data_IF_401700048648
#
_entry.id   IF_401700048648
#
_cell.length_a   1.000
_cell.length_b   1.000
_cell.length_c   1.000
_cell.angle_alpha   90.00
_cell.angle_beta   90.00
_cell.angle_gamma   90.00
#
_symmetry.space_group_name_H-M   'P 1'
#
loop_
_entity.id
_entity.type
_entity.pdbx_description
1 polymer ?
#
# COMPACT_ATOMS: atom_id res chain seq x y z
N UNK A 1 -12.13 23.24 45.59
CA UNK A 1 -12.15 22.78 44.79
C UNK A 1 -10.79 23.01 44.30
N UNK A 2 -10.18 21.74 44.06
CA UNK A 2 -8.60 21.44 43.52
C UNK A 2 -8.50 22.17 42.47
N UNK A 3 -7.45 23.34 42.91
CA UNK A 3 -6.44 23.61 41.22
C UNK A 3 -5.10 23.78 41.85
N UNK A 4 -4.67 22.25 41.47
CA UNK A 4 -3.16 22.38 41.66
C UNK A 4 -2.19 22.37 40.37
N UNK A 5 -1.66 23.93 40.66
CA UNK A 5 -0.39 24.13 39.46
C UNK A 5 0.33 22.96 39.43
N UNK A 6 0.29 22.22 38.17
CA UNK A 6 1.05 21.30 37.69
C UNK A 6 2.76 21.52 37.66
N UNK A 7 3.49 21.10 38.47
CA UNK A 7 5.03 21.47 38.62
C UNK A 7 5.56 21.27 37.05
N UNK A 8 6.61 22.39 36.61
CA UNK A 8 7.32 22.43 35.70
C UNK A 8 7.68 20.99 35.29
N UNK A 9 8.60 20.08 35.76
CA UNK A 9 9.21 18.67 35.80
C UNK A 9 7.88 17.72 35.56
N UNK A 10 6.70 17.79 36.10
CA UNK A 10 5.62 17.39 35.72
C UNK A 10 4.81 17.06 33.84
N UNK A 11 5.13 18.58 34.14
CA UNK A 11 4.65 19.09 32.46
C UNK A 11 5.60 18.53 31.28
N UNK A 12 7.01 18.50 31.99
CA UNK A 12 7.92 17.65 31.23
C UNK A 12 7.63 16.42 30.65
N UNK A 13 7.80 16.02 31.94
CA UNK A 13 7.20 14.44 32.07
C UNK A 13 6.36 13.91 30.99
N UNK A 14 5.02 14.67 31.23
CA UNK A 14 3.38 14.54 30.50
C UNK A 14 4.53 14.63 29.21
N UNK A 15 5.04 15.91 28.74
CA UNK A 15 5.06 15.38 27.28
C UNK A 15 6.36 14.97 26.81
N UNK A 16 6.91 14.32 27.53
CA UNK A 16 7.60 13.26 27.17
C UNK A 16 6.92 11.90 26.90
N UNK A 17 6.18 11.52 27.45
CA UNK A 17 4.90 10.68 27.78
C UNK A 17 4.58 10.05 26.22
N UNK A 18 3.78 11.70 26.15
CA UNK A 18 2.88 11.80 24.74
C UNK A 18 3.49 11.53 23.58
N UNK A 19 4.80 11.52 23.59
CA UNK A 19 6.06 11.38 22.46
C UNK A 19 6.30 10.59 21.48
N UNK A 20 5.38 9.18 22.67
CA UNK A 20 6.34 7.84 22.67
C UNK A 20 4.81 7.00 22.24
N UNK A 21 3.70 7.67 21.75
CA UNK A 21 2.54 6.89 21.15
C UNK A 21 3.03 6.51 19.80
N UNK A 22 3.32 5.08 19.31
CA UNK A 22 3.42 4.90 18.06
C UNK A 22 2.16 5.07 17.37
N UNK A 23 2.59 5.45 16.52
CA UNK A 23 1.54 5.06 15.12
C UNK A 23 1.04 4.11 14.46
N UNK A 24 1.33 3.31 14.70
CA UNK A 24 0.55 1.92 14.32
C UNK A 24 1.06 1.45 12.78
N UNK A 25 1.78 2.17 12.01
CA UNK A 25 2.22 1.19 10.79
C UNK A 25 3.19 -0.27 10.99
N UNK A 26 2.21 -1.42 10.82
CA UNK A 26 2.66 -2.75 10.53
C UNK A 26 3.43 -2.80 9.34
N UNK A 27 5.31 -3.19 9.50
CA UNK A 27 6.00 -3.35 8.58
C UNK A 27 6.09 -4.66 8.16
N UNK A 28 5.97 -5.27 6.81
CA UNK A 28 6.29 -6.61 6.25
C UNK A 28 7.32 -6.24 5.70
N UNK A 29 8.62 -7.29 5.98
CA UNK A 29 9.72 -7.17 4.93
C UNK A 29 9.85 -8.40 4.42
N UNK A 30 10.26 -8.94 3.63
CA UNK A 30 11.15 -10.36 3.20
C UNK A 30 12.15 -9.91 2.64
N UNK A 31 12.96 -11.00 3.28
CA UNK A 31 14.76 -10.93 2.70
C UNK A 31 14.97 -12.39 2.14
N UNK A 32 14.45 -13.18 1.31
CA UNK A 32 14.14 -13.94 0.21
C UNK A 32 13.98 -14.19 -1.17
N UNK A 33 14.20 -12.93 -1.55
CA UNK A 33 13.07 -12.57 -2.59
C UNK A 33 14.08 -13.06 -3.78
N UNK A 34 13.39 -13.33 -4.63
CA UNK A 34 14.14 -13.93 -6.42
C UNK A 34 14.30 -12.91 -6.81
N UNK A 35 14.33 -11.95 -7.01
CA UNK A 35 14.77 -10.56 -7.50
C UNK A 35 14.68 -9.23 -6.54
N UNK A 36 14.79 -8.31 -7.33
CA UNK A 36 14.87 -7.02 -6.10
C UNK A 36 13.67 -6.43 -6.45
N UNK A 37 12.90 -5.29 -5.20
CA UNK A 37 11.78 -4.55 -5.36
C UNK A 37 11.42 -4.58 -6.73
N UNK A 38 10.41 -4.76 -7.15
CA UNK A 38 9.64 -4.44 -8.59
C UNK A 38 9.56 -5.38 -9.09
N UNK A 39 9.74 -5.06 -10.73
CA UNK A 39 10.36 -5.74 -12.10
C UNK A 39 11.47 -5.92 -12.43
N UNK A 40 11.69 -7.14 -12.25
CA UNK A 40 13.34 -7.13 -13.02
C UNK A 40 13.39 -8.05 -14.13
N UNK A 41 13.91 -8.01 -15.45
CA UNK A 41 14.01 -8.60 -16.35
C UNK A 41 15.44 -9.51 -15.94
N UNK A 42 14.81 -11.17 -16.60
CA UNK A 42 15.47 -12.46 -16.60
C UNK A 42 16.00 -12.78 -17.51
N UNK A 43 15.13 -12.37 -18.63
CA UNK A 43 15.70 -12.78 -19.90
C UNK A 43 15.03 -12.22 -21.05
N UNK A 44 15.33 -12.01 -22.18
CA UNK A 44 14.52 -10.61 -23.58
C UNK A 44 15.12 -11.90 -24.16
N UNK A 45 14.29 -12.46 -25.10
CA UNK A 45 14.77 -13.03 -26.62
C UNK A 45 13.58 -12.96 -27.53
N UNK A 46 13.53 -13.22 -28.77
CA UNK A 46 12.91 -13.44 -29.80
C UNK A 46 11.36 -14.06 -30.17
N UNK A 47 11.63 -15.03 -28.80
CA UNK A 47 10.78 -15.96 -28.29
C UNK A 47 9.96 -15.70 -27.11
N UNK A 48 9.84 -14.82 -26.45
CA UNK A 48 9.51 -13.93 -25.29
C UNK A 48 10.55 -13.43 -24.03
N UNK A 49 10.06 -12.70 -23.08
CA UNK A 49 10.59 -12.00 -21.98
C UNK A 49 9.94 -12.54 -21.08
N UNK A 50 11.23 -13.31 -20.19
CA UNK A 50 11.01 -13.55 -18.62
C UNK A 50 10.77 -11.81 -17.33
N UNK A 51 9.91 -11.91 -16.59
CA UNK A 51 9.99 -11.16 -15.99
C UNK A 51 9.44 -11.79 -14.05
N UNK A 52 10.93 -11.06 -13.36
CA UNK A 52 10.55 -11.88 -12.10
C UNK A 52 9.86 -9.90 -11.26
N UNK A 53 8.91 -10.52 -10.71
CA UNK A 53 8.36 -9.59 -9.39
C UNK A 53 8.43 -10.04 -8.30
N UNK A 54 9.12 -8.84 -7.51
CA UNK A 54 9.14 -9.09 -5.81
C UNK A 54 8.92 -8.18 -4.93
N UNK A 55 8.50 -8.28 -4.05
CA UNK A 55 8.10 -7.22 -2.92
C UNK A 55 8.97 -7.42 -1.98
N UNK A 56 10.14 -6.33 -1.63
CA UNK A 56 11.37 -6.39 -0.54
C UNK A 56 10.47 -5.69 1.04
N UNK A 57 9.13 -5.13 0.93
CA UNK A 57 8.93 -4.87 2.29
C UNK A 57 7.47 -3.95 1.66
N UNK A 58 6.41 -4.12 2.09
CA UNK A 58 5.09 -3.34 2.34
C UNK A 58 4.40 -2.75 4.06
N UNK A 59 3.51 -2.13 3.99
CA UNK A 59 3.10 -1.88 4.94
C UNK A 59 1.89 -1.79 5.62
N UNK A 60 1.00 -1.86 6.54
CA UNK A 60 -0.43 -2.09 6.95
C UNK A 60 -0.60 -0.79 7.67
N UNK A 61 -1.25 0.28 7.73
CA UNK A 61 -1.26 1.73 8.20
C UNK A 61 -2.55 1.51 8.17
N UNK A 62 -3.02 1.72 9.67
CA UNK A 62 -4.41 2.35 10.25
C UNK A 62 -4.92 3.28 9.79
N UNK A 63 -5.68 3.50 9.24
CA UNK A 63 -6.55 4.98 8.88
C UNK A 63 -8.08 4.40 8.96
N UNK A 64 -8.42 5.81 9.55
CA UNK A 64 -10.11 5.93 10.18
C UNK A 64 -11.08 6.76 9.22
N UNK A 65 -11.63 5.92 8.34
CA UNK A 65 -12.62 6.10 7.39
C UNK A 65 -13.91 6.29 7.83
N UNK A 66 -14.41 7.15 8.03
CA UNK A 66 -15.85 7.16 8.47
C UNK A 66 -16.69 6.54 9.94
N UNK A 67 -15.03 6.90 10.78
CA UNK A 67 -15.40 6.24 12.08
C UNK A 67 -15.26 5.05 11.86
N UNK A 68 -14.56 4.12 11.49
CA UNK A 68 -14.53 2.94 11.19
C UNK A 68 -12.79 2.63 10.87
N UNK A 69 -12.30 1.98 11.94
CA UNK A 69 -10.40 2.07 11.66
C UNK A 69 -10.86 0.80 11.04
N UNK A 70 -9.64 0.69 9.66
CA UNK A 70 -9.48 0.04 8.18
C UNK A 70 -7.74 0.08 8.15
N UNK A 71 -7.34 -0.93 7.49
CA UNK A 71 -5.96 -0.49 7.00
C UNK A 71 -5.56 -0.44 5.59
N UNK A 72 -5.07 0.90 5.44
CA UNK A 72 -4.18 1.20 3.95
C UNK A 72 -2.92 -0.11 4.11
N UNK A 73 -3.01 -0.17 2.47
CA UNK A 73 -1.57 -1.37 2.02
C UNK A 73 -1.14 -0.44 1.22
N UNK A 74 -0.03 -0.49 1.87
CA UNK A 74 1.03 0.33 1.12
C UNK A 74 2.44 -0.19 0.82
N UNK A 75 2.97 -0.22 -0.38
CA UNK A 75 3.85 -0.62 -1.39
C UNK A 75 5.07 -0.06 -1.69
N UNK A 76 6.43 0.68 -1.91
CA UNK A 76 7.08 1.55 -2.18
C UNK A 76 7.14 1.53 -3.83
N UNK A 77 6.28 2.26 -4.54
CA UNK A 77 6.46 2.10 -5.88
C UNK A 77 5.65 3.30 -6.11
N UNK A 78 4.84 3.66 -7.83
CA UNK A 78 3.96 4.13 -8.11
C UNK A 78 3.02 3.01 -8.43
N UNK A 79 1.50 3.43 -8.27
CA UNK A 79 0.19 2.49 -8.15
C UNK A 79 -0.50 2.68 -8.98
N UNK A 80 -0.96 2.31 -10.26
CA UNK A 80 -2.29 2.14 -10.75
C UNK A 80 -3.56 2.51 -10.02
N UNK A 81 -4.30 3.36 -10.34
CA UNK A 81 -5.43 3.63 -9.83
C UNK A 81 -6.65 2.09 -9.93
N UNK A 82 -7.12 1.97 -8.90
CA UNK A 82 -7.98 1.13 -8.59
C UNK A 82 -9.67 1.57 -8.91
N UNK A 83 -10.48 0.00 -8.97
CA UNK A 83 -11.83 0.54 -8.98
C UNK A 83 -12.13 1.36 -7.22
N UNK A 84 -12.99 2.69 -7.95
CA UNK A 84 -13.58 2.98 -6.47
C UNK A 84 -14.61 2.15 -5.22
N UNK A 85 -14.04 2.47 -3.92
CA UNK A 85 -14.95 1.29 -3.29
C UNK A 85 -14.24 0.06 -2.86
N UNK A 86 -13.99 -0.53 -4.23
CA UNK A 86 -12.80 -1.79 -3.80
C UNK A 86 -11.97 -1.83 -2.68
N UNK A 87 -11.54 -2.88 -2.35
CA UNK A 87 -10.42 -2.89 -1.41
C UNK A 87 -9.08 -2.27 -2.34
N UNK A 88 -8.41 -1.25 -1.46
CA UNK A 88 -7.61 -0.30 -2.13
C UNK A 88 -5.96 -1.38 -2.18
N UNK A 89 -6.16 -2.11 -2.80
CA UNK A 89 -4.29 -2.65 -3.21
C UNK A 89 -3.32 -1.85 -4.00
N UNK A 90 -2.83 -2.07 -3.86
CA UNK A 90 -1.19 -1.35 -4.80
C UNK A 90 -0.90 -2.15 -5.72
N UNK A 91 -1.62 -1.90 -7.18
CA UNK A 91 -0.87 -2.40 -8.38
C UNK A 91 -0.40 -1.92 -9.27
N UNK A 92 1.08 -2.05 -9.50
CA UNK A 92 1.84 -1.83 -10.55
C UNK A 92 1.92 -2.74 -12.09
N UNK A 93 2.54 -1.86 -12.74
CA UNK A 93 2.11 -2.00 -14.30
C UNK A 93 3.64 -1.67 -15.07
N UNK A 94 3.88 -2.19 -16.46
CA UNK A 94 5.09 -1.86 -17.04
C UNK A 94 4.59 -1.95 -18.55
N UNK A 95 5.29 -1.59 -19.31
CA UNK A 95 4.87 -1.66 -21.04
C UNK A 95 5.92 -2.65 -21.35
N UNK A 96 5.52 -3.37 -21.91
CA UNK A 96 6.36 -4.33 -22.67
C UNK A 96 6.31 -4.24 -24.66
N UNK A 97 7.34 -3.96 -25.06
CA UNK A 97 7.51 -4.15 -26.63
C UNK A 97 7.30 -5.20 -27.37
N UNK A 98 5.70 -5.39 -28.01
CA UNK A 98 5.51 -6.19 -28.65
C UNK A 98 5.81 -6.25 -30.19
N UNK A 99 6.27 -7.66 -30.99
CA UNK A 99 6.86 -6.92 -32.26
C UNK A 99 5.02 -7.06 -33.27
N UNK A 100 5.38 -6.31 -34.23
CA UNK A 100 4.37 -5.92 -34.77
C UNK A 100 3.49 -7.66 -35.68
N UNK A 101 2.56 -8.01 -35.48
CA UNK A 101 1.77 -9.34 -36.00
C UNK A 101 1.73 -10.10 -34.74
N UNK A 102 2.78 -10.07 -33.75
CA UNK A 102 2.75 -10.82 -32.52
C UNK A 102 1.41 -11.22 -32.05
N UNK A 103 1.14 -12.08 -31.06
CA UNK A 103 0.26 -12.11 -30.02
C UNK A 103 0.83 -12.75 -29.27
N UNK A 104 0.78 -11.58 -28.07
CA UNK A 104 1.01 -11.78 -26.54
C UNK A 104 0.45 -12.83 -25.93
N UNK A 105 0.75 -13.14 -24.82
CA UNK A 105 0.47 -14.61 -23.83
C UNK A 105 1.26 -14.48 -22.92
N UNK A 106 0.76 -14.06 -21.63
CA UNK A 106 1.09 -14.45 -19.98
C UNK A 106 0.81 -15.18 -19.34
N UNK A 107 1.86 -15.82 -18.78
CA UNK A 107 1.95 -17.22 -18.68
C UNK A 107 2.56 -17.10 -16.91
N UNK A 108 2.24 -17.59 -15.81
CA UNK A 108 2.75 -17.17 -14.59
C UNK A 108 3.48 -19.04 -14.07
N UNK A 109 5.07 -18.67 -14.59
CA UNK A 109 5.96 -19.74 -14.07
C UNK A 109 5.91 -20.31 -12.77
N UNK A 110 5.70 -19.39 -11.96
CA UNK A 110 5.88 -19.63 -10.39
C UNK A 110 5.61 -18.18 -10.03
N UNK A 111 4.99 -18.72 -8.34
CA UNK A 111 4.84 -17.65 -7.63
C UNK A 111 4.48 -18.06 -5.83
N UNK A 112 4.96 -17.52 -5.45
CA UNK A 112 4.72 -17.73 -3.81
C UNK A 112 3.63 -16.26 -2.87
N UNK A 113 3.29 -17.48 -2.21
CA UNK A 113 1.46 -16.98 -1.60
C UNK A 113 1.69 -16.60 0.17
N UNK A 114 1.66 -15.55 0.62
CA UNK A 114 1.65 -15.53 2.24
C UNK A 114 0.02 -14.92 2.05
N UNK A 115 -0.67 -15.01 2.99
CA UNK A 115 -1.77 -15.02 3.31
C UNK A 115 -2.08 -14.27 4.75
N UNK A 116 -2.23 -12.86 5.32
CA UNK A 116 -2.87 -12.27 6.17
C UNK A 116 -3.90 -11.83 6.27
N UNK A 117 -4.98 -12.78 7.37
CA UNK A 117 -5.81 -12.62 8.06
C UNK A 117 -6.70 -12.16 8.76
N UNK A 118 -7.61 -10.99 8.59
CA UNK A 118 -8.24 -10.50 9.80
C UNK A 118 -8.03 -8.86 9.27
N UNK A 119 -7.72 -8.28 8.33
CA UNK A 119 -7.48 -7.24 7.96
C UNK A 119 -8.47 -6.53 6.85
N UNK A 120 -9.38 -5.89 7.79
CA UNK A 120 -10.14 -4.86 6.88
C UNK A 120 -9.32 -3.33 6.23
N UNK A 121 -9.54 -4.11 4.57
CA UNK A 121 -8.41 -3.18 3.55
C UNK A 121 -9.39 -1.78 3.71
N UNK A 122 -8.88 -0.66 3.81
CA UNK A 122 -9.52 0.35 3.09
C UNK A 122 -9.92 0.32 1.62
N UNK A 123 -11.16 1.15 1.64
CA UNK A 123 -11.55 1.54 -0.06
C UNK A 123 -10.69 2.45 -0.90
N UNK A 124 -10.86 1.85 -2.23
CA UNK A 124 -10.13 3.14 -3.12
C UNK A 124 -10.75 3.89 -3.01
N UNK A 125 -10.20 5.54 -2.74
CA UNK A 125 -10.53 6.98 -2.78
C UNK A 125 -11.42 6.90 -4.49
N UNK A 126 -12.06 8.12 -4.96
CA UNK A 126 -12.49 8.37 -6.13
C UNK A 126 -11.13 8.95 -7.18
N UNK A 127 -10.81 8.47 -7.72
CA UNK A 127 -10.24 9.64 -8.33
C UNK A 127 -10.55 11.23 -8.73
N UNK A 128 -9.08 12.06 -8.07
CA UNK A 128 -9.63 13.30 -8.67
C UNK A 128 -9.64 13.66 -9.81
N UNK A 129 -10.69 14.76 -10.39
CA UNK A 129 -11.05 14.97 -11.25
C UNK A 129 -9.66 16.46 -11.55
N UNK A 130 -8.58 16.72 -12.09
CA UNK A 130 -8.22 17.90 -12.38
C UNK A 130 -9.24 19.51 -12.20
N UNK A 131 -10.19 18.99 -13.10
CA UNK A 131 -11.28 20.21 -13.11
C UNK A 131 -12.00 20.50 -11.62
N UNK A 132 -12.06 19.28 -10.55
CA UNK A 132 -12.75 19.41 -9.26
C UNK A 132 -11.57 19.67 -8.39
N UNK A 133 -11.97 20.97 -7.52
CA UNK A 133 -10.62 21.58 -6.67
C UNK A 133 -11.32 20.78 -5.26
N UNK A 134 -12.25 20.04 -4.91
CA UNK A 134 -12.70 19.53 -4.33
C UNK A 134 -12.03 18.03 -3.43
N UNK A 135 -11.79 17.89 -2.35
CA UNK A 135 -11.16 16.69 -1.86
C UNK A 135 -12.03 15.14 -1.93
N UNK A 136 -10.99 14.15 -2.59
CA UNK A 136 -12.10 12.82 -2.54
C UNK A 136 -12.50 12.36 -1.24
N UNK A 137 -14.11 12.28 -1.68
CA UNK A 137 -14.44 11.70 -0.48
C UNK A 137 -14.42 9.87 -0.79
N UNK A 138 -14.18 9.18 0.68
CA UNK A 138 -14.60 7.84 0.29
C UNK A 138 -15.90 7.69 0.29
N UNK A 139 -15.96 6.50 -0.69
CA UNK A 139 -17.41 5.77 -0.81
C UNK A 139 -17.98 5.13 0.78
N UNK A 140 -19.36 6.05 0.88
CA UNK A 140 -19.95 4.95 2.32
C UNK A 140 -20.42 3.60 2.39
N UNK A 141 -19.94 2.91 1.24
CA UNK A 141 -20.57 1.56 1.74
C UNK A 141 -19.24 0.73 1.23
N UNK A 142 -17.89 0.20 1.92
CA UNK A 142 -16.86 -0.55 1.24
C UNK A 142 -17.37 -1.79 1.29
N UNK A 143 -17.49 -2.80 -0.08
CA UNK A 143 -17.91 -3.92 -0.11
C UNK A 143 -17.15 -4.95 0.18
#
# INVERSE_FOLDING_TARGET
>A
MLGGIMSKRMITALVLLLVVLPLSARIITYNDNWGRQGYNLISSTRNGVEIIFSVDLWRLVKTEIDGKTMFTVTVPGSFLPNRIGAPDLPSLGRFIAIPQGARARVTILDKRIEVIKDVEVAPAPPLPLDSDPSEPKAPKDPA
#
